data_IF_548890671311
#
_entry.id   IF_548890671311
#
_cell.length_a   1.000
_cell.length_b   1.000
_cell.length_c   1.000
_cell.angle_alpha   90.00
_cell.angle_beta   90.00
_cell.angle_gamma   90.00
#
_symmetry.space_group_name_H-M   'P 1'
#
loop_
_entity.id
_entity.type
_entity.pdbx_description
1 polymer ?
#
# COMPACT_ATOMS: atom_id res chain seq x y z
N UNK A 1 -13.24 -18.91 3.69
CA UNK A 1 -13.74 -18.56 3.14
C UNK A 1 -13.21 -16.94 3.89
N UNK A 2 -12.71 -15.72 2.69
CA UNK A 2 -12.26 -14.61 2.94
C UNK A 2 -13.37 -13.54 3.96
N UNK A 3 -13.16 -13.40 4.40
CA UNK A 3 -14.87 -12.35 4.57
C UNK A 3 -13.77 -10.76 4.05
N UNK A 4 -15.25 -10.41 3.76
CA UNK A 4 -14.09 -8.82 2.79
C UNK A 4 -14.19 -7.76 3.88
N UNK A 5 -13.53 -6.92 3.83
CA UNK A 5 -13.55 -5.77 4.38
C UNK A 5 -15.17 -4.84 4.80
N UNK A 6 -15.33 -3.95 4.77
CA UNK A 6 -16.32 -2.94 5.26
C UNK A 6 -16.05 -2.07 3.80
N UNK A 7 -17.42 -1.64 3.23
CA UNK A 7 -17.04 -0.72 2.30
C UNK A 7 -16.98 0.84 2.83
N UNK A 8 -16.28 1.42 1.61
CA UNK A 8 -15.70 2.97 1.86
C UNK A 8 -14.74 2.71 2.24
N UNK A 9 -13.82 2.31 2.11
CA UNK A 9 -12.37 2.82 2.65
C UNK A 9 -11.75 4.04 2.96
N UNK A 10 -12.20 4.87 1.95
CA UNK A 10 -11.22 5.96 2.04
C UNK A 10 -12.23 6.43 3.24
N UNK A 11 -13.35 6.70 3.62
CA UNK A 11 -13.62 7.10 5.32
C UNK A 11 -13.10 6.53 5.94
N UNK A 12 -13.03 5.13 6.11
CA UNK A 12 -12.19 4.89 7.45
C UNK A 12 -10.75 5.01 7.43
N UNK A 13 -10.67 5.35 6.57
CA UNK A 13 -8.71 5.48 6.45
C UNK A 13 -9.10 7.21 6.89
N UNK A 14 -9.77 8.00 6.19
CA UNK A 14 -9.74 9.22 6.81
C UNK A 14 -10.38 9.43 8.48
N UNK A 15 -11.37 8.51 8.78
CA UNK A 15 -11.58 8.34 10.02
C UNK A 15 -10.21 8.19 10.72
N UNK A 16 -9.51 6.95 10.45
CA UNK A 16 -8.13 6.79 10.89
C UNK A 16 -7.00 7.75 11.55
N UNK A 17 -6.53 8.60 10.10
CA UNK A 17 -5.67 9.46 10.06
C UNK A 17 -6.12 10.36 11.31
N UNK A 18 -7.47 11.04 10.78
CA UNK A 18 -7.92 12.07 12.00
C UNK A 18 -8.18 11.48 13.19
N UNK A 19 -8.44 10.23 13.87
CA UNK A 19 -7.99 9.74 15.32
C UNK A 19 -6.70 9.65 15.23
N UNK A 20 -5.59 9.58 14.85
CA UNK A 20 -4.12 9.50 15.46
C UNK A 20 -3.58 11.04 15.24
N UNK A 21 -4.79 11.99 14.63
CA UNK A 21 -3.77 13.34 14.38
C UNK A 21 -2.52 13.64 13.65
N UNK A 22 -2.89 12.78 12.20
CA UNK A 22 -2.12 12.85 11.70
C UNK A 22 -2.05 14.17 10.58
N UNK A 23 -0.97 14.06 10.10
CA UNK A 23 -0.38 15.62 9.45
C UNK A 23 -0.56 15.35 8.02
N UNK A 24 -2.23 15.77 7.19
CA UNK A 24 -2.66 14.81 5.81
C UNK A 24 -2.89 16.03 4.99
N UNK A 25 -3.46 15.96 3.80
CA UNK A 25 -4.14 16.79 3.31
C UNK A 25 -4.63 15.87 1.75
N UNK A 26 -5.87 15.70 1.22
CA UNK A 26 -7.16 15.30 0.70
C UNK A 26 -7.03 16.06 -0.96
N UNK A 27 -6.87 15.42 -2.09
CA UNK A 27 -6.63 15.73 -3.43
C UNK A 27 -7.88 15.15 -3.86
N UNK A 28 -8.71 15.92 -4.61
CA UNK A 28 -9.57 15.10 -5.37
C UNK A 28 -9.08 15.92 -6.56
N UNK A 29 -9.50 14.79 -7.92
CA UNK A 29 -8.63 14.55 -9.24
C UNK A 29 -9.31 13.78 -9.95
N UNK A 30 -9.16 13.74 -11.47
CA UNK A 30 -9.84 13.07 -12.42
C UNK A 30 -8.99 11.39 -11.71
N UNK A 31 -10.26 10.31 -12.22
CA UNK A 31 -9.69 8.73 -12.17
C UNK A 31 -8.40 8.43 -12.90
N UNK A 32 -7.55 8.62 -11.90
CA UNK A 32 -6.18 7.95 -12.47
C UNK A 32 -5.88 6.34 -11.67
N UNK A 33 -4.80 5.31 -12.12
CA UNK A 33 -4.33 4.86 -11.73
C UNK A 33 -3.00 4.43 -12.11
N UNK A 34 -2.22 5.19 -12.80
CA UNK A 34 -0.84 4.73 -12.87
C UNK A 34 -0.11 6.19 -12.17
N UNK A 35 0.50 5.05 -11.65
CA UNK A 35 1.67 5.77 -10.61
C UNK A 35 2.49 7.67 -11.61
N UNK A 36 3.09 7.50 -12.77
CA UNK A 36 3.48 8.26 -13.10
C UNK A 36 2.39 9.56 -13.18
N UNK A 37 1.35 9.02 -14.13
CA UNK A 37 0.23 10.09 -14.33
C UNK A 37 -0.39 11.04 -12.74
N UNK A 38 -0.30 10.04 -11.81
CA UNK A 38 -1.19 10.66 -10.91
C UNK A 38 -0.16 11.40 -10.08
N UNK A 39 1.16 11.11 -9.89
CA UNK A 39 2.48 12.10 -9.36
C UNK A 39 2.27 13.63 -9.95
N UNK A 40 1.76 13.36 -11.24
CA UNK A 40 2.08 14.64 -11.65
C UNK A 40 1.06 16.14 -11.56
N UNK A 41 -0.12 14.67 -11.57
CA UNK A 41 -1.40 15.61 -10.58
C UNK A 41 -1.56 16.21 -9.57
N UNK A 42 -0.86 15.18 -8.55
CA UNK A 42 -0.71 15.69 -7.14
C UNK A 42 0.52 16.81 -7.01
N UNK A 43 1.32 17.09 -8.56
CA UNK A 43 2.48 17.83 -8.25
C UNK A 43 3.77 17.33 -7.10
N UNK A 44 3.73 15.73 -7.40
CA UNK A 44 4.58 15.07 -6.08
C UNK A 44 5.85 14.40 -7.17
N UNK A 45 6.87 14.01 -6.66
CA UNK A 45 7.71 13.10 -7.44
C UNK A 45 7.00 11.88 -7.60
N UNK A 46 7.65 10.90 -8.43
CA UNK A 46 7.07 9.69 -8.77
C UNK A 46 7.39 8.67 -6.97
N UNK A 47 8.60 9.49 -6.86
CA UNK A 47 9.29 8.55 -5.93
C UNK A 47 8.64 8.54 -4.61
N UNK A 48 7.79 9.62 -4.25
CA UNK A 48 7.29 9.87 -2.98
C UNK A 48 5.62 9.20 -3.71
N UNK A 49 4.81 8.52 -4.36
CA UNK A 49 4.20 7.00 -4.61
C UNK A 49 4.37 6.36 -3.26
N UNK A 50 3.31 5.76 -2.79
CA UNK A 50 3.50 4.86 -2.08
C UNK A 50 2.56 3.64 -2.67
N UNK A 51 2.98 2.52 -3.60
CA UNK A 51 2.76 1.64 -4.60
C UNK A 51 2.29 0.75 -3.25
N UNK A 52 1.11 0.04 -3.55
CA UNK A 52 0.42 -1.22 -3.24
C UNK A 52 0.39 -1.97 -3.94
N UNK A 53 0.77 -2.90 -3.67
CA UNK A 53 0.56 -4.55 -4.36
C UNK A 53 0.07 -5.56 -3.14
N UNK A 54 -1.33 -6.31 -3.73
CA UNK A 54 -1.68 -7.14 -2.79
C UNK A 54 -1.23 -8.36 -2.98
N UNK A 55 -0.22 -9.24 -2.35
CA UNK A 55 0.68 -10.33 -2.69
C UNK A 55 -0.08 -11.91 -1.99
N UNK A 56 0.70 -12.82 -2.14
CA UNK A 56 0.16 -14.27 -1.87
C UNK A 56 1.33 -15.22 -1.66
N UNK A 57 1.68 -15.39 -0.66
CA UNK A 57 3.00 -16.33 -0.11
C UNK A 57 2.53 -17.54 0.29
N UNK A 58 3.04 -18.35 -0.58
CA UNK A 58 2.71 -19.81 -0.11
C UNK A 58 4.21 -20.93 0.07
N UNK A 59 4.26 -21.74 0.48
CA UNK A 59 5.02 -22.81 0.81
C UNK A 59 5.91 -22.61 2.45
N UNK A 60 5.91 -24.15 2.78
CA UNK A 60 6.91 -23.81 3.94
C UNK A 60 5.86 -24.09 4.85
N UNK A 61 4.49 -24.57 4.63
CA UNK A 61 3.34 -24.52 5.56
C UNK A 61 2.96 -22.38 5.59
N UNK A 62 3.27 -22.27 4.96
CA UNK A 62 2.82 -20.74 4.65
C UNK A 62 1.82 -20.54 3.54
N UNK A 63 0.78 -19.11 4.25
CA UNK A 63 -0.32 -19.27 3.16
C UNK A 63 -0.63 -18.08 3.41
N UNK A 64 -0.35 -16.76 3.22
CA UNK A 64 -0.34 -15.97 3.61
C UNK A 64 -0.35 -14.55 2.42
N UNK A 65 -1.66 -14.03 2.75
CA UNK A 65 -1.95 -12.56 2.01
C UNK A 65 -1.01 -11.34 2.67
N UNK A 66 -0.26 -10.63 1.77
CA UNK A 66 0.66 -9.34 2.00
C UNK A 66 0.31 -8.66 1.29
N UNK A 67 0.50 -7.40 2.28
CA UNK A 67 0.34 -5.72 1.24
C UNK A 67 1.68 -5.31 1.52
N UNK A 68 2.12 -4.72 0.07
CA UNK A 68 3.56 -5.25 -0.08
C UNK A 68 3.46 -3.44 -0.81
N UNK A 69 4.38 -2.83 0.12
CA UNK A 69 4.37 -0.87 -0.37
C UNK A 69 6.03 -0.96 -0.11
N UNK A 70 5.65 -0.22 -1.77
CA UNK A 70 7.65 0.47 -1.75
C UNK A 70 7.02 1.54 -2.75
N UNK A 71 8.39 2.31 -2.81
CA UNK A 71 8.33 4.07 -3.83
C UNK A 71 7.98 3.21 -5.06
N UNK A 72 7.04 4.14 -6.14
CA UNK A 72 6.25 3.56 -6.96
C UNK A 72 7.16 4.03 -8.37
N UNK A 73 8.85 4.34 -7.96
CA UNK A 73 9.62 4.31 -9.26
C UNK A 73 10.64 3.07 -8.32
N UNK A 74 9.97 2.06 -8.04
CA UNK A 74 10.78 0.93 -7.66
C UNK A 74 9.81 -0.52 -8.31
N UNK A 75 10.81 -1.30 -8.03
CA UNK A 75 9.98 -2.64 -8.69
C UNK A 75 10.34 -3.63 -7.72
N UNK A 76 9.49 -4.57 -7.08
CA UNK A 76 9.31 -5.49 -6.22
C UNK A 76 9.99 -6.49 -6.73
N UNK A 77 10.57 -7.21 -5.64
CA UNK A 77 11.67 -8.64 -5.87
C UNK A 77 10.49 -9.49 -4.80
N UNK A 78 9.88 -10.20 -5.96
CA UNK A 78 8.81 -11.19 -4.94
C UNK A 78 9.39 -12.32 -4.33
N UNK A 79 10.49 -12.65 -4.56
CA UNK A 79 11.39 -13.93 -4.26
C UNK A 79 11.57 -13.19 -2.56
N UNK A 80 12.11 -12.32 -2.54
CA UNK A 80 12.51 -11.52 -1.63
C UNK A 80 11.84 -11.41 -0.72
N UNK A 81 10.34 -10.93 -1.44
CA UNK A 81 8.99 -10.88 -0.04
C UNK A 81 8.93 -12.33 0.50
N UNK A 82 8.53 -13.41 -0.64
CA UNK A 82 8.24 -14.84 -0.35
C UNK A 82 9.64 -15.19 1.09
N UNK A 83 11.32 -14.82 0.86
CA UNK A 83 12.03 -15.19 1.73
C UNK A 83 11.70 -14.67 3.22
N UNK A 84 11.91 -13.52 3.25
CA UNK A 84 11.38 -12.49 4.88
C UNK A 84 9.94 -13.15 5.55
N UNK A 85 9.01 -13.77 4.53
CA UNK A 85 7.32 -14.10 5.41
C UNK A 85 7.79 -15.59 5.93
N UNK A 86 8.80 -15.75 4.98
CA UNK A 86 8.97 -17.67 5.39
C UNK A 86 8.27 -18.72 4.37
N UNK A 87 8.13 -18.11 3.19
CA UNK A 87 7.27 -19.08 2.06
C UNK A 87 8.39 -18.98 1.74
N UNK A 88 7.87 -20.18 0.23
CA UNK A 88 8.84 -20.96 -1.19
C UNK A 88 8.35 -19.23 -2.11
N UNK A 89 7.46 -18.91 -2.32
CA UNK A 89 6.80 -18.56 -3.30
C UNK A 89 5.67 -17.28 -3.16
N UNK A 90 6.04 -16.06 -3.87
CA UNK A 90 5.32 -15.11 -3.54
C UNK A 90 4.57 -14.85 -5.35
N UNK A 91 3.22 -14.66 -5.12
CA UNK A 91 2.91 -13.83 -6.36
C UNK A 91 1.60 -13.06 -6.14
N UNK A 92 1.52 -12.13 -7.05
CA UNK A 92 0.11 -11.34 -6.89
C UNK A 92 -1.46 -12.41 -6.96
N UNK A 93 -2.04 -11.30 -5.92
CA UNK A 93 -3.31 -12.12 -6.02
C UNK A 93 -4.28 -11.74 -6.43
N UNK A 94 -5.30 -12.63 -6.88
CA UNK A 94 -6.38 -12.51 -7.73
C UNK A 94 -6.88 -11.46 -7.67
N UNK A 95 -8.17 -10.30 -8.83
CA UNK A 95 -8.67 -9.47 -8.51
C UNK A 95 -9.94 -9.54 -7.32
N UNK A 96 -10.59 -10.95 -7.24
CA UNK A 96 -11.33 -11.70 -6.34
C UNK A 96 -10.72 -11.12 -4.67
N UNK A 97 -9.22 -12.12 -5.11
CA UNK A 97 -8.95 -11.42 -3.48
C UNK A 97 -8.65 -10.24 -3.12
N UNK A 98 -8.31 -8.97 -3.76
CA UNK A 98 -8.46 -7.94 -3.56
C UNK A 98 -8.93 -7.50 -3.38
N UNK A 99 -10.40 -7.60 -3.88
CA UNK A 99 -11.67 -7.04 -3.59
C UNK A 99 -11.79 -7.40 -2.01
N UNK A 100 -11.75 -8.81 -1.58
CA UNK A 100 -11.84 -8.93 -0.63
C UNK A 100 -11.13 -8.96 0.63
N UNK A 101 -9.98 -8.75 0.69
CA UNK A 101 -8.89 -7.77 0.99
C UNK A 101 -8.94 -6.08 1.46
N UNK A 102 -9.51 -6.23 0.40
CA UNK A 102 -8.98 -4.33 0.51
C UNK A 102 -10.44 -3.31 0.02
N UNK A 103 -11.38 -4.07 -0.62
CA UNK A 103 -12.38 -2.89 -1.07
C UNK A 103 -11.94 -2.16 -1.92
N UNK A 104 -10.80 -2.51 -2.18
CA UNK A 104 -10.60 -1.32 -3.18
C UNK A 104 -10.62 -2.09 -4.75
N UNK A 105 -10.73 -1.23 -5.68
CA UNK A 105 -10.08 -1.62 -7.71
C UNK A 105 -8.51 -1.50 -7.02
N UNK A 106 -8.02 -1.81 -8.19
CA UNK A 106 -6.48 -2.02 -8.40
C UNK A 106 -6.04 -0.54 -8.78
N UNK A 107 -4.75 -0.47 -8.01
CA UNK A 107 -4.37 1.12 -8.08
C UNK A 107 -5.08 2.28 -7.03
N UNK A 108 -6.33 1.67 -6.58
CA UNK A 108 -6.86 2.76 -5.88
C UNK A 108 -6.57 2.07 -4.03
N UNK A 109 -5.54 1.62 -3.55
CA UNK A 109 -5.17 0.99 -2.50
C UNK A 109 -4.27 1.42 -1.51
N UNK A 110 -4.99 1.95 -0.40
CA UNK A 110 -4.16 2.95 0.32
C UNK A 110 -2.65 2.33 1.09
N UNK A 111 -1.69 2.78 1.76
CA UNK A 111 -1.14 1.79 2.27
C UNK A 111 -1.36 1.55 3.77
N UNK A 112 -2.53 0.84 4.13
CA UNK A 112 -2.90 0.41 5.19
C UNK A 112 -3.52 -0.87 4.96
N UNK A 113 -3.77 -1.52 6.18
CA UNK A 113 -4.44 -2.79 5.64
C UNK A 113 -5.38 -2.57 6.84
N UNK A 114 -6.76 -3.18 5.96
CA UNK A 114 -8.24 -2.79 7.24
C UNK A 114 -8.73 -4.62 7.23
N UNK A 115 -7.53 -5.32 6.96
CA UNK A 115 -8.00 -7.00 7.13
C UNK A 115 -7.46 -7.93 7.55
N UNK A 116 -7.91 -8.15 9.14
CA UNK A 116 -7.01 -9.03 9.85
C UNK A 116 -5.79 -10.24 8.59
N UNK A 117 -6.02 -11.19 8.02
CA UNK A 117 -5.67 -11.60 6.95
C UNK A 117 -4.43 -10.93 6.03
N UNK A 118 -4.87 -9.53 6.15
CA UNK A 118 -3.34 -9.06 5.28
C UNK A 118 -2.12 -8.13 6.16
N UNK A 119 -1.27 -8.84 5.50
CA UNK A 119 -0.06 -8.50 6.49
C UNK A 119 0.33 -7.39 6.05
N UNK A 120 0.57 -6.09 6.90
CA UNK A 120 1.36 -5.08 5.65
C UNK A 120 2.88 -5.66 6.20
N UNK A 121 3.72 -4.96 4.80
CA UNK A 121 4.84 -4.38 4.76
C UNK A 121 5.20 -3.74 4.00
N UNK A 122 6.65 -3.04 4.39
CA UNK A 122 6.64 -1.83 3.54
C UNK A 122 8.59 -1.80 3.08
N UNK A 123 8.85 -1.51 1.79
CA UNK A 123 10.28 -0.66 1.65
C UNK A 123 10.91 0.04 2.15
N UNK A 124 11.83 0.77 2.94
CA UNK A 124 12.17 1.38 4.09
C UNK A 124 12.45 2.42 2.87
N UNK A 125 12.91 2.35 1.67
CA UNK A 125 13.58 3.42 0.79
C UNK A 125 12.09 4.57 0.70
N UNK A 126 11.06 4.61 0.49
CA UNK A 126 9.64 5.41 0.81
C UNK A 126 10.09 6.09 1.41
N UNK A 127 10.76 5.92 2.80
CA UNK A 127 10.53 6.63 3.92
C UNK A 127 11.45 7.37 4.26
N UNK A 128 12.53 6.85 3.58
CA UNK A 128 13.98 7.73 3.77
C UNK A 128 14.01 8.78 2.93
N UNK A 129 13.46 8.85 1.54
CA UNK A 129 13.88 9.95 0.85
C UNK A 129 12.82 11.54 1.06
N UNK A 130 11.83 11.29 1.19
CA UNK A 130 10.67 12.26 1.35
C UNK A 130 10.38 12.22 3.20
N UNK A 131 9.82 13.81 2.99
CA UNK A 131 8.98 13.70 4.32
C UNK A 131 7.58 13.70 4.62
N UNK A 132 7.17 13.28 3.36
CA UNK A 132 5.82 12.91 2.38
C UNK A 132 5.75 11.66 1.57
N UNK A 133 4.65 11.30 1.82
CA UNK A 133 4.06 9.77 0.95
C UNK A 133 2.72 10.66 0.50
N UNK A 134 2.46 9.85 -0.57
CA UNK A 134 1.09 10.00 -1.47
C UNK A 134 0.90 8.80 -2.07
N UNK A 135 -0.93 8.58 -2.36
CA UNK A 135 -1.26 7.38 -2.25
C UNK A 135 -2.89 8.05 -2.58
N UNK A 136 -3.29 7.19 -3.36
CA UNK A 136 -4.78 6.86 -3.92
C UNK A 136 -5.48 6.28 -2.73
N UNK A 137 -6.50 6.70 -2.17
CA UNK A 137 -7.09 6.82 -0.98
C UNK A 137 -7.81 6.22 -0.57
N UNK A 138 -8.11 4.59 -1.73
CA UNK A 138 -9.39 3.77 -1.31
C UNK A 138 -10.31 4.39 -2.57
N UNK A 139 -9.79 5.47 -3.74
CA UNK A 139 -10.40 5.61 -4.65
C UNK A 139 -9.27 6.25 -5.54
N UNK A 140 -10.01 6.16 -7.21
CA UNK A 140 -8.95 6.86 -8.36
C UNK A 140 -9.00 7.71 -8.47
N UNK A 141 -10.00 8.57 -7.37
CA UNK A 141 -10.12 10.19 -7.53
C UNK A 141 -10.28 10.83 -6.51
N UNK A 142 -9.03 10.22 -6.04
CA UNK A 142 -8.78 11.27 -4.08
C UNK A 142 -7.24 10.52 -4.24
N UNK A 143 -6.55 11.51 -3.59
CA UNK A 143 -5.10 10.91 -3.17
C UNK A 143 -4.96 11.79 -1.83
N UNK A 144 -4.36 11.24 -0.50
CA UNK A 144 -4.01 11.83 0.13
C UNK A 144 -2.37 11.67 0.30
N UNK A 145 -1.96 12.77 0.88
CA UNK A 145 -0.89 13.17 0.69
C UNK A 145 0.49 13.32 2.42
N UNK A 146 0.53 12.27 3.26
CA UNK A 146 0.54 12.21 4.18
C UNK A 146 1.80 12.62 5.04
N UNK A 147 2.58 12.96 5.78
CA UNK A 147 3.12 12.73 6.84
C UNK A 147 4.03 11.79 7.35
N UNK A 148 5.52 11.64 6.35
CA UNK A 148 6.40 9.61 6.55
C UNK A 148 6.41 9.34 8.13
N UNK A 149 6.82 10.51 8.98
CA UNK A 149 6.98 10.25 10.29
C UNK A 149 5.30 9.74 10.94
N UNK A 150 3.96 10.47 10.33
CA UNK A 150 2.90 9.87 11.27
C UNK A 150 2.22 8.68 10.45
N UNK A 151 2.93 8.38 8.95
CA UNK A 151 2.39 7.28 8.58
C UNK A 151 3.09 6.03 8.92
N UNK A 152 4.21 6.03 9.67
CA UNK A 152 5.28 4.80 10.44
C UNK A 152 4.73 4.82 11.39
N UNK A 153 4.40 6.11 12.29
CA UNK A 153 3.52 5.64 13.65
C UNK A 153 2.37 5.18 13.39
N UNK A 154 1.39 5.07 12.80
CA UNK A 154 -0.24 4.55 12.63
C UNK A 154 -0.40 3.17 12.02
N UNK A 155 0.56 3.36 11.01
CA UNK A 155 0.27 1.71 10.29
C UNK A 155 1.58 0.87 10.86
N UNK A 156 2.43 1.60 11.24
CA UNK A 156 3.30 0.35 12.14
C UNK A 156 3.72 -0.89 11.17
N UNK A 157 4.09 -0.85 9.67
CA UNK A 157 4.50 -1.80 8.49
C UNK A 157 5.73 -2.83 8.84
N UNK A 158 5.74 -4.02 8.84
CA UNK A 158 7.43 -4.44 8.78
C UNK A 158 8.03 -4.37 7.90
N UNK A 159 9.22 -3.51 8.46
CA UNK A 159 10.38 -3.12 6.93
C UNK A 159 11.04 -3.91 6.72
N UNK A 160 10.86 -3.98 5.59
CA UNK A 160 11.23 -5.11 4.52
C UNK A 160 12.08 -4.78 3.01
N UNK A 161 13.29 -4.74 3.08
CA UNK A 161 13.68 -4.49 1.61
C UNK A 161 13.78 -5.28 0.73
N UNK A 162 12.51 -5.04 0.19
CA UNK A 162 12.16 -5.89 -0.96
C UNK A 162 12.01 -5.67 -2.50
N UNK A 163 12.71 -4.34 -2.62
CA UNK A 163 12.70 -3.55 -3.88
C UNK A 163 13.72 -4.85 -4.55
N UNK A 164 13.60 -4.60 -5.86
CA UNK A 164 14.68 -5.02 -6.67
C UNK A 164 15.84 -4.35 -6.63
N UNK A 165 16.94 -4.90 -6.86
CA UNK A 165 18.48 -4.30 -6.96
C UNK A 165 18.77 -4.28 -8.36
N UNK A 166 19.33 -2.92 -8.64
CA UNK A 166 19.73 -3.13 -10.07
C UNK A 166 21.21 -3.23 -10.30
#
# INVERSE_FOLDING_TARGET
>A
MIEPVAANIHQQLLNLLDHHQARYRVMAHEAVGKCEAVSEIRGTALGQGAKALVCKVKGNGVNQHVLAILAADQQADLAQLAQHIGGLKASLASPAEVDALTACVFGAIPPFSFHPSLRLVADPLLFDRFEEIAFNAGSLEKSVILNTEDYLRIAQPELVAFRRQS
#
